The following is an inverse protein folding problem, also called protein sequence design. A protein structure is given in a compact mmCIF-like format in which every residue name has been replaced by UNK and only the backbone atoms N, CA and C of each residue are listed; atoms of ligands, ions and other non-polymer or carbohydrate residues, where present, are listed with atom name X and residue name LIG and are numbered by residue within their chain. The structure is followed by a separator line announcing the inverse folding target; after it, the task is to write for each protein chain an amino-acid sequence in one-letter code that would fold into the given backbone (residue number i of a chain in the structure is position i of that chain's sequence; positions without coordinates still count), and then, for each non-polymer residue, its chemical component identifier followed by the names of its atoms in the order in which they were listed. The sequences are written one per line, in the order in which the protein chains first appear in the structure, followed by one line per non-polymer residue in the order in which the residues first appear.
data_IF_162234667792
#
_entry.id   IF_162234667792
#
_cell.length_a   1.000
_cell.length_b   1.000
_cell.length_c   1.000
_cell.angle_alpha   90.00
_cell.angle_beta   90.00
_cell.angle_gamma   90.00
#
_symmetry.space_group_name_H-M   'P 1'
#
loop_
_entity.id
_entity.type
_entity.pdbx_description
1 polymer ?
#
# COMPACT_ATOMS: atom_id res chain seq x y z
N UNK A 1 -43.65 2.14 0.40
CA UNK A 1 -45.25 3.06 0.09
C UNK A 1 -45.85 2.78 0.99
N UNK A 2 -46.17 3.31 2.36
CA UNK A 2 -47.36 3.36 3.27
C UNK A 2 -47.28 4.51 3.54
N UNK A 3 -48.40 5.39 3.08
CA UNK A 3 -49.50 6.57 4.13
C UNK A 3 -50.03 6.15 5.52
N UNK A 4 -49.58 6.78 6.15
CA UNK A 4 -50.73 7.16 7.35
C UNK A 4 -51.15 8.04 7.69
N UNK A 5 -52.46 8.11 7.53
CA UNK A 5 -53.66 8.97 7.88
C UNK A 5 -53.56 9.32 9.12
N UNK A 6 -54.00 10.41 9.55
CA UNK A 6 -54.29 11.23 10.66
C UNK A 6 -55.93 11.83 10.53
N UNK A 7 -56.35 11.07 11.07
CA UNK A 7 -58.25 11.55 11.05
C UNK A 7 -57.93 12.81 12.00
N UNK A 8 -58.92 13.88 11.65
CA UNK A 8 -58.82 15.15 12.17
C UNK A 8 -61.06 14.77 12.42
N UNK A 9 -61.25 14.62 14.07
CA UNK A 9 -62.21 15.03 14.48
C UNK A 9 -62.63 16.41 15.02
N UNK A 10 -64.06 16.92 14.57
CA UNK A 10 -64.38 17.77 14.50
C UNK A 10 -65.41 17.27 15.87
N UNK A 11 -65.20 18.22 16.62
CA UNK A 11 -66.70 18.31 18.02
C UNK A 11 -66.83 19.54 17.67
N UNK A 12 -68.36 19.45 17.33
CA UNK A 12 -69.75 20.67 17.68
C UNK A 12 -69.98 20.60 18.76
N UNK A 13 -69.88 21.49 19.36
CA UNK A 13 -70.98 21.61 20.59
C UNK A 13 -72.08 23.23 20.56
N UNK A 14 -73.03 22.92 21.33
CA UNK A 14 -74.44 23.66 21.12
C UNK A 14 -74.09 24.45 21.95
N UNK A 15 -74.38 26.01 21.93
CA UNK A 15 -74.81 26.80 22.61
C UNK A 15 -76.11 26.60 23.89
N UNK A 16 -75.70 27.17 25.20
CA UNK A 16 -77.12 27.64 25.68
C UNK A 16 -76.31 28.27 26.91
N UNK A 17 -76.62 29.69 26.95
CA UNK A 17 -76.57 30.53 27.74
C UNK A 17 -77.29 30.18 28.93
N UNK A 18 -76.49 30.47 30.30
CA UNK A 18 -77.13 31.46 31.05
C UNK A 18 -75.98 32.15 32.13
N UNK A 19 -76.62 33.19 32.00
CA UNK A 19 -76.22 34.85 32.73
C UNK A 19 -75.27 34.71 33.78
N UNK A 20 -74.18 35.09 34.62
CA UNK A 20 -74.30 36.46 35.76
C UNK A 20 -73.43 35.93 35.78
N UNK A 21 -72.82 37.29 36.86
CA UNK A 21 -71.63 37.54 37.69
C UNK A 21 -70.56 37.53 37.36
N UNK A 22 -69.88 38.90 37.39
CA UNK A 22 -68.29 39.33 37.78
C UNK A 22 -67.87 38.92 38.83
N UNK A 23 -66.76 37.76 38.61
CA UNK A 23 -65.60 38.26 39.72
C UNK A 23 -64.15 38.15 38.66
N UNK A 24 -63.90 39.94 38.82
CA UNK A 24 -62.56 39.83 38.07
C UNK A 24 -61.24 39.14 39.19
N UNK A 25 -60.65 38.21 38.71
CA UNK A 25 -59.74 37.64 39.37
C UNK A 25 -58.64 37.92 38.43
N UNK A 26 -57.58 38.80 38.74
CA UNK A 26 -56.48 39.06 37.92
C UNK A 26 -55.27 37.53 38.31
N UNK A 27 -55.65 36.75 37.55
CA UNK A 27 -54.53 35.15 37.55
C UNK A 27 -53.62 36.20 36.90
N UNK A 28 -52.30 36.53 37.68
CA UNK A 28 -50.85 36.52 37.39
C UNK A 28 -50.63 35.16 36.74
N UNK A 29 -50.07 35.02 35.53
CA UNK A 29 -50.06 33.89 34.75
C UNK A 29 -48.43 34.58 35.27
N UNK A 30 -47.53 33.76 35.70
CA UNK A 30 -46.47 33.79 35.88
C UNK A 30 -45.66 33.33 35.07
N UNK A 31 -44.69 33.54 33.47
CA UNK A 31 -44.53 32.92 32.31
C UNK A 31 -43.97 31.96 33.08
N UNK A 32 -43.67 30.72 33.25
CA UNK A 32 -42.21 30.11 33.57
C UNK A 32 -41.43 29.75 32.36
N UNK A 33 -40.22 30.72 32.34
CA UNK A 33 -39.34 30.71 31.56
C UNK A 33 -38.95 29.29 31.53
N UNK A 34 -38.84 28.68 30.56
CA UNK A 34 -38.14 27.04 30.18
C UNK A 34 -37.02 27.46 29.98
N UNK A 35 -35.85 27.46 30.77
CA UNK A 35 -34.23 26.91 30.65
C UNK A 35 -34.06 26.36 29.48
N UNK A 36 -33.31 26.38 28.35
CA UNK A 36 -32.55 25.60 27.71
C UNK A 36 -31.05 25.14 27.77
N UNK A 37 -30.45 24.00 27.46
CA UNK A 37 -29.24 24.18 27.95
C UNK A 37 -28.80 23.58 26.76
N UNK A 38 -27.64 23.73 25.84
CA UNK A 38 -26.98 23.19 24.88
C UNK A 38 -25.97 22.44 24.87
N UNK A 39 -25.63 21.19 24.46
CA UNK A 39 -24.76 20.85 24.36
C UNK A 39 -24.06 20.31 22.92
N UNK A 40 -22.72 20.74 22.81
CA UNK A 40 -22.40 20.97 21.57
C UNK A 40 -21.41 19.48 21.47
N UNK A 41 -21.36 18.87 20.76
CA UNK A 41 -20.74 17.57 20.65
C UNK A 41 -19.47 17.92 19.13
N UNK A 42 -18.36 18.62 19.35
CA UNK A 42 -17.72 18.78 18.35
C UNK A 42 -16.67 17.56 18.61
N UNK A 43 -15.78 17.59 17.42
CA UNK A 43 -14.61 16.62 16.74
C UNK A 43 -14.18 16.59 16.00
N UNK A 44 -13.09 16.39 15.09
CA UNK A 44 -12.46 16.14 13.98
C UNK A 44 -12.02 15.05 13.47
N UNK A 45 -12.12 14.44 12.38
CA UNK A 45 -12.00 12.96 12.01
C UNK A 45 -10.64 13.51 11.06
N UNK A 46 -9.60 12.99 11.34
CA UNK A 46 -8.68 12.68 10.39
C UNK A 46 -8.26 11.85 9.54
N UNK A 47 -7.85 11.50 8.62
CA UNK A 47 -7.48 10.47 7.75
C UNK A 47 -6.34 9.96 8.61
N UNK A 48 -5.96 9.14 8.59
CA UNK A 48 -4.69 8.23 9.41
C UNK A 48 -3.19 8.27 8.04
N UNK A 49 -2.65 9.01 7.77
CA UNK A 49 -2.24 9.58 6.44
C UNK A 49 -0.50 8.72 7.45
N UNK A 50 0.04 8.27 6.19
CA UNK A 50 1.27 7.23 6.01
C UNK A 50 1.95 8.22 5.31
N UNK A 51 3.71 7.83 5.63
CA UNK A 51 4.97 8.82 4.68
C UNK A 51 5.65 7.72 4.37
N UNK A 52 5.68 6.87 3.57
CA UNK A 52 7.23 5.88 3.34
C UNK A 52 8.16 6.25 3.24
N UNK A 53 9.24 5.64 3.92
CA UNK A 53 11.30 6.67 3.50
C UNK A 53 11.80 5.57 3.21
N UNK A 54 12.55 5.44 2.33
CA UNK A 54 13.81 4.87 1.68
C UNK A 54 15.20 5.48 2.22
N UNK A 55 15.96 4.47 2.82
CA UNK A 55 17.30 4.87 3.25
C UNK A 55 17.98 5.17 1.71
N UNK A 56 19.33 5.91 1.83
CA UNK A 56 19.72 6.78 1.07
C UNK A 56 19.20 7.62 -0.26
N UNK A 57 17.98 8.02 0.22
CA UNK A 57 17.12 8.36 -0.50
C UNK A 57 16.54 7.38 -1.66
N UNK A 58 16.59 6.38 -1.25
CA UNK A 58 15.87 4.91 -2.75
C UNK A 58 17.34 4.71 -3.95
N UNK A 59 18.79 5.26 -3.65
CA UNK A 59 19.45 5.01 -4.23
C UNK A 59 20.17 3.60 -4.46
N UNK A 60 19.98 2.72 -5.27
CA UNK A 60 20.28 1.58 -5.08
C UNK A 60 21.65 1.41 -6.20
N UNK A 61 23.17 2.31 -5.55
CA UNK A 61 23.98 1.92 -6.35
C UNK A 61 25.30 1.26 -6.58
N UNK A 62 25.41 0.81 -7.71
CA UNK A 62 26.57 -0.32 -7.92
C UNK A 62 27.59 -0.07 -7.80
N UNK A 63 28.13 1.06 -8.39
CA UNK A 63 29.07 1.73 -9.05
C UNK A 63 29.53 2.08 -10.28
N UNK A 64 31.29 2.07 -10.29
CA UNK A 64 31.91 1.52 -11.51
C UNK A 64 31.99 0.50 -12.06
N UNK A 65 30.73 -0.22 -13.07
CA UNK A 65 31.41 -1.53 -13.12
C UNK A 65 32.52 -1.99 -14.42
N UNK A 66 33.64 -2.53 -14.48
CA UNK A 66 33.72 -2.90 -15.22
C UNK A 66 33.66 -3.59 -16.70
N UNK A 67 33.54 -3.60 -17.85
CA UNK A 67 32.84 -4.57 -18.75
C UNK A 67 33.79 -5.46 -18.93
N UNK A 68 35.41 -5.68 -18.91
CA UNK A 68 35.90 -6.75 -18.57
C UNK A 68 35.07 -8.09 -17.24
N UNK A 69 34.49 -7.41 -16.62
CA UNK A 69 34.07 -8.53 -15.70
C UNK A 69 32.80 -9.16 -15.74
N UNK A 70 31.94 -8.52 -17.05
CA UNK A 70 31.09 -9.12 -17.48
C UNK A 70 31.58 -10.28 -18.12
N UNK A 71 30.23 -11.63 -17.63
CA UNK A 71 30.39 -12.89 -18.59
C UNK A 71 29.97 -12.31 -20.23
N UNK A 72 30.63 -12.91 -20.88
CA UNK A 72 30.47 -13.12 -22.59
C UNK A 72 29.27 -13.57 -23.03
N UNK A 73 28.69 -14.32 -22.85
CA UNK A 73 28.19 -15.83 -22.49
C UNK A 73 26.57 -15.63 -21.65
N UNK A 74 26.76 -15.71 -20.37
CA UNK A 74 25.97 -15.83 -19.02
C UNK A 74 25.45 -14.37 -18.85
N UNK A 75 24.16 -13.97 -17.77
CA UNK A 75 24.23 -13.23 -16.74
C UNK A 75 25.04 -12.71 -16.07
N UNK A 76 25.59 -11.61 -15.49
CA UNK A 76 26.28 -11.08 -14.61
C UNK A 76 25.12 -10.82 -13.24
N UNK A 77 25.65 -11.88 -12.38
CA UNK A 77 25.11 -11.76 -10.91
C UNK A 77 25.51 -10.30 -10.45
N UNK A 78 25.02 -9.23 -10.21
CA UNK A 78 25.51 -8.06 -9.20
C UNK A 78 25.15 -8.68 -7.27
N UNK A 79 26.05 -8.44 -6.85
CA UNK A 79 25.70 -8.15 -5.23
C UNK A 79 24.24 -8.10 -4.55
N UNK A 80 24.14 -8.57 -3.74
CA UNK A 80 22.79 -8.23 -2.82
C UNK A 80 22.90 -6.61 -2.35
N UNK A 81 22.04 -6.23 -2.03
CA UNK A 81 21.92 -4.57 -1.64
C UNK A 81 21.09 -4.59 -0.63
N UNK A 82 21.37 -4.07 0.39
CA UNK A 82 19.66 -4.16 1.55
C UNK A 82 19.80 -2.23 1.64
N UNK A 83 18.43 -2.08 1.64
CA UNK A 83 17.88 -1.08 1.46
C UNK A 83 16.68 -0.39 2.87
N UNK A 84 17.00 0.14 3.14
CA UNK A 84 16.14 0.29 4.60
C UNK A 84 14.68 1.04 4.27
N UNK A 85 13.79 0.62 4.86
CA UNK A 85 12.54 1.01 4.36
C UNK A 85 11.98 0.72 5.56
N UNK A 86 10.83 2.28 5.42
CA UNK A 86 10.21 2.21 6.62
C UNK A 86 8.89 2.91 6.21
N UNK A 87 7.90 3.12 7.43
CA UNK A 87 6.30 3.49 7.18
C UNK A 87 6.13 4.24 8.24
N UNK A 88 5.90 5.20 8.32
CA UNK A 88 5.49 6.13 9.61
C UNK A 88 3.95 7.24 9.07
N UNK A 89 3.35 6.91 10.29
CA UNK A 89 1.48 6.87 10.09
C UNK A 89 1.18 7.37 11.36
N UNK A 90 0.28 8.78 11.38
CA UNK A 90 0.24 9.55 12.25
C UNK A 90 -1.02 8.86 13.51
N UNK A 91 -1.68 7.79 12.88
CA UNK A 91 -2.50 7.01 13.93
C UNK A 91 -2.15 5.68 13.75
N UNK A 92 -2.13 4.40 14.24
CA UNK A 92 -2.26 3.11 13.90
C UNK A 92 -3.59 2.78 12.40
N UNK A 93 -2.73 2.18 11.71
CA UNK A 93 -3.66 2.23 10.06
C UNK A 93 -2.86 0.76 9.60
N UNK A 94 -4.10 0.05 8.62
CA UNK A 94 -3.62 -1.20 7.99
C UNK A 94 -3.61 -0.41 6.71
N UNK A 95 -1.76 -0.63 6.43
CA UNK A 95 -1.81 -0.58 4.94
C UNK A 95 -0.56 -1.56 4.06
N UNK A 96 -1.23 -1.85 2.83
CA UNK A 96 -0.18 -2.46 2.08
C UNK A 96 0.28 -1.82 1.02
N UNK A 97 1.66 -2.10 0.46
CA UNK A 97 2.25 -1.91 -0.30
C UNK A 97 2.14 -2.02 -1.41
N UNK A 98 2.08 -1.53 -2.61
CA UNK A 98 2.38 -2.23 -4.27
C UNK A 98 3.57 -1.64 -5.24
N UNK A 99 3.88 -2.08 -6.11
CA UNK A 99 4.78 -1.55 -6.80
C UNK A 99 4.56 -1.34 -8.44
N UNK A 100 4.94 -0.02 -8.87
CA UNK A 100 4.91 0.52 -10.10
C UNK A 100 6.55 0.16 -11.04
N UNK A 101 6.62 -0.62 -11.85
CA UNK A 101 7.91 -0.70 -12.69
C UNK A 101 7.90 0.77 -13.87
N UNK A 102 8.43 1.71 -13.44
CA UNK A 102 9.03 2.52 -13.78
C UNK A 102 10.01 2.91 -15.35
N UNK A 103 10.35 1.34 -15.94
CA UNK A 103 11.54 0.81 -16.57
C UNK A 103 10.46 -0.25 -17.51
N UNK A 104 9.07 -0.62 -18.11
CA UNK A 104 8.45 -1.44 -18.96
C UNK A 104 9.31 -1.62 -20.09
N UNK A 105 9.23 -2.73 -20.29
CA UNK A 105 9.86 -2.66 -22.21
C UNK A 105 11.12 -3.03 -21.64
N UNK A 106 12.21 -3.27 -20.88
CA UNK A 106 13.33 -3.18 -20.65
C UNK A 106 14.03 -4.22 -19.90
N UNK A 107 13.45 -5.18 -19.92
CA UNK A 107 13.98 -6.68 -18.95
C UNK A 107 14.52 -7.27 -20.11
N UNK A 108 16.19 -7.58 -19.33
CA UNK A 108 16.81 -8.32 -20.11
C UNK A 108 16.62 -10.33 -20.14
N UNK A 109 16.42 -10.81 -21.02
CA UNK A 109 16.68 -12.54 -21.08
C UNK A 109 14.97 -12.68 -20.59
N UNK A 110 13.89 -11.98 -20.56
CA UNK A 110 12.87 -12.95 -19.84
C UNK A 110 11.47 -12.04 -20.51
N UNK A 111 10.46 -12.53 -20.85
CA UNK A 111 9.31 -11.66 -21.31
C UNK A 111 8.14 -10.68 -20.17
N UNK A 112 8.47 -9.66 -20.10
CA UNK A 112 7.26 -8.84 -19.22
C UNK A 112 5.87 -9.36 -19.47
N UNK A 113 5.40 -9.62 -18.22
CA UNK A 113 4.15 -9.89 -18.23
C UNK A 113 3.44 -8.94 -17.13
N UNK A 114 1.97 -9.12 -17.45
CA UNK A 114 0.88 -8.07 -16.38
C UNK A 114 0.81 -6.39 -15.93
N UNK A 115 0.28 -5.73 -15.35
CA UNK A 115 0.26 -4.49 -15.10
C UNK A 115 1.30 -3.89 -14.58
N UNK A 116 2.94 -4.81 -13.77
CA UNK A 116 3.35 -4.11 -13.45
C UNK A 116 4.66 -4.69 -14.54
N UNK A 117 4.67 -4.78 -15.38
CA UNK A 117 5.61 -5.50 -16.65
C UNK A 117 7.02 -6.27 -15.52
N UNK A 118 6.65 -7.39 -15.07
CA UNK A 118 7.62 -7.90 -14.58
C UNK A 118 7.83 -9.75 -15.12
N UNK A 119 9.11 -10.02 -14.98
CA UNK A 119 9.15 -11.49 -15.91
C UNK A 119 9.97 -11.99 -15.15
N UNK A 120 9.98 -13.35 -15.73
CA UNK A 120 10.95 -14.23 -14.72
C UNK A 120 12.11 -14.21 -14.95
N UNK A 121 12.96 -14.01 -13.64
CA UNK A 121 14.35 -13.98 -13.97
C UNK A 121 15.17 -15.04 -14.79
N UNK A 122 16.08 -14.74 -15.64
CA UNK A 122 16.73 -16.05 -16.22
C UNK A 122 17.08 -16.63 -14.81
N UNK A 123 17.49 -18.15 -16.08
CA UNK A 123 18.31 -19.08 -14.59
C UNK A 123 19.67 -18.59 -14.40
N UNK A 124 20.24 -18.68 -12.93
CA UNK A 124 20.99 -18.15 -12.72
C UNK A 124 21.50 -16.46 -13.01
N UNK A 125 20.59 -15.99 -12.89
CA UNK A 125 20.80 -14.12 -12.97
C UNK A 125 20.66 -14.01 -12.00
N UNK A 126 20.02 -14.64 -10.61
CA UNK A 126 19.69 -13.99 -9.70
C UNK A 126 20.25 -14.91 -8.25
N UNK A 127 21.00 -15.02 -7.24
CA UNK A 127 20.96 -15.73 -6.01
C UNK A 127 20.47 -15.19 -4.77
N UNK A 128 19.58 -14.12 -4.36
CA UNK A 128 18.97 -13.67 -3.48
C UNK A 128 17.99 -14.62 -3.09
N UNK A 129 17.46 -14.85 -1.87
CA UNK A 129 16.68 -15.83 -1.75
C UNK A 129 15.20 -15.78 -1.98
N UNK A 130 14.50 -15.92 -2.78
CA UNK A 130 12.93 -16.55 -3.12
C UNK A 130 12.91 -15.28 -4.55
N UNK A 131 14.06 -14.74 -4.75
CA UNK A 131 14.33 -14.02 -6.20
C UNK A 131 14.16 -14.71 -7.06
N UNK A 132 12.79 -14.74 -7.81
CA UNK A 132 12.24 -15.37 -9.23
C UNK A 132 11.37 -14.33 -10.40
N UNK A 133 11.55 -13.15 -9.83
CA UNK A 133 10.54 -12.10 -10.36
C UNK A 133 11.62 -10.79 -10.88
N UNK A 134 11.70 -10.50 -12.23
CA UNK A 134 12.51 -9.46 -12.23
C UNK A 134 11.95 -8.11 -12.95
N UNK A 135 12.47 -7.04 -13.03
CA UNK A 135 12.00 -5.90 -13.58
C UNK A 135 13.29 -5.76 -14.64
N UNK A 136 12.90 -4.41 -15.55
CA UNK A 136 14.05 -4.37 -15.79
C UNK A 136 15.38 -2.74 -15.81
N UNK A 137 16.58 -3.06 -16.13
CA UNK A 137 17.58 -1.87 -15.99
C UNK A 137 17.59 -0.48 -16.79
N UNK A 138 16.41 -0.62 -18.01
CA UNK A 138 16.89 0.16 -19.11
C UNK A 138 17.35 -0.58 -20.18
N UNK A 139 17.64 0.73 -21.44
CA UNK A 139 17.90 0.11 -22.52
C UNK A 139 19.27 0.92 -22.69
N UNK A 140 19.88 0.08 -23.74
CA UNK A 140 21.16 0.75 -24.39
C UNK A 140 20.99 0.91 -25.76
N UNK A 141 20.51 2.08 -26.42
CA UNK A 141 19.48 1.67 -27.65
C UNK A 141 18.77 1.47 -27.76
N UNK A 142 18.52 0.08 -27.88
CA UNK A 142 17.70 -1.00 -28.23
C UNK A 142 17.59 -2.22 -27.47
N UNK A 143 18.37 -2.43 -26.48
CA UNK A 143 19.27 -3.40 -26.11
C UNK A 143 18.82 -3.47 -24.47
N UNK A 144 17.87 -4.49 -24.12
CA UNK A 144 17.97 -4.02 -22.62
C UNK A 144 19.53 -4.39 -21.77
N UNK A 145 19.42 -3.20 -20.67
CA UNK A 145 20.93 -3.68 -19.99
C UNK A 145 20.87 -4.88 -18.99
N UNK A 146 19.79 -5.14 -18.48
CA UNK A 146 20.02 -5.92 -17.29
C UNK A 146 18.59 -6.54 -16.95
N UNK A 147 18.39 -6.80 -15.89
CA UNK A 147 17.00 -6.67 -14.62
C UNK A 147 17.44 -6.51 -13.16
N UNK A 148 16.23 -6.34 -12.40
CA UNK A 148 16.59 -6.61 -11.02
C UNK A 148 15.68 -7.00 -10.12
N UNK A 149 15.62 -7.78 -8.81
CA UNK A 149 14.51 -7.98 -8.48
C UNK A 149 14.78 -6.99 -6.92
N UNK A 150 13.40 -6.87 -6.46
CA UNK A 150 13.12 -6.36 -5.04
C UNK A 150 12.17 -7.22 -4.39
N UNK A 151 12.12 -7.18 -3.14
CA UNK A 151 11.53 -8.22 -2.06
C UNK A 151 11.78 -7.20 -0.93
N UNK A 152 10.58 -7.59 -0.01
CA UNK A 152 10.27 -7.32 1.73
C UNK A 152 10.77 -8.61 2.15
N UNK A 153 11.87 -9.10 2.33
CA UNK A 153 12.04 -10.43 2.98
C UNK A 153 11.38 -10.36 4.72
N UNK A 154 10.91 -11.60 4.45
CA UNK A 154 10.19 -11.74 6.14
C UNK A 154 10.55 -11.44 6.64
N UNK A 155 11.05 -11.46 8.10
CA UNK A 155 11.76 -11.60 9.48
C UNK A 155 12.69 -10.46 9.31
N UNK A 156 12.84 -9.38 8.56
CA UNK A 156 13.24 -8.20 8.47
C UNK A 156 12.78 -7.21 8.56
N UNK A 157 11.38 -7.04 9.04
CA UNK A 157 10.77 -5.66 9.37
C UNK A 157 10.36 -5.97 11.17
N UNK A 158 9.61 -4.72 11.22
CA UNK A 158 9.23 -4.54 12.83
C UNK A 158 8.27 -3.65 13.06
N UNK A 159 7.75 -3.43 13.62
CA UNK A 159 6.90 -2.31 14.18
C UNK A 159 7.51 -2.10 15.67
N UNK A 160 6.13 -0.85 16.31
CA UNK A 160 6.32 -0.86 17.64
C UNK A 160 5.63 -1.35 18.69
N UNK A 161 5.47 -2.62 18.06
CA UNK A 161 4.41 -4.17 18.85
C UNK A 161 5.60 -4.96 18.61
N UNK A 162 6.58 -4.78 18.29
CA UNK A 162 7.78 -5.82 17.70
C UNK A 162 7.63 -6.65 16.01
N UNK A 163 8.01 -7.46 16.18
CA UNK A 163 8.65 -8.32 14.78
C UNK A 163 7.32 -8.85 14.26
N UNK A 164 7.41 -8.72 12.75
CA UNK A 164 5.92 -9.05 12.21
C UNK A 164 6.85 -9.64 11.06
N UNK A 165 6.04 -10.68 10.25
CA UNK A 165 6.13 -11.10 9.05
C UNK A 165 5.33 -10.38 7.88
N UNK A 166 6.13 -10.40 6.37
CA UNK A 166 5.38 -10.03 5.52
C UNK A 166 4.69 -10.65 5.08
N UNK A 167 3.56 -10.40 4.74
CA UNK A 167 2.11 -11.43 3.54
C UNK A 167 2.00 -10.77 2.56
N UNK A 168 1.46 -11.04 1.60
CA UNK A 168 1.06 -10.94 0.22
C UNK A 168 -0.30 -11.46 -0.10
N UNK A 169 -1.11 -10.96 -1.09
CA UNK A 169 -2.26 -11.05 -2.02
C UNK A 169 -1.89 -10.74 -3.11
N UNK A 170 -3.06 -11.12 -4.53
CA UNK A 170 -2.86 -10.73 -5.21
C UNK A 170 -3.90 -9.96 -5.54
N UNK A 171 -4.50 -8.85 -6.85
CA UNK A 171 -5.44 -8.30 -6.59
C UNK A 171 -6.77 -9.16 -7.55
N UNK A 172 -6.31 -10.65 -8.03
CA UNK A 172 -7.34 -11.43 -8.11
C UNK A 172 -7.78 -12.38 -7.02
N UNK A 173 -7.28 -12.20 -5.84
CA UNK A 173 -7.93 -12.82 -4.77
C UNK A 173 -8.95 -12.09 -4.10
N UNK A 174 -9.95 -12.95 -3.05
CA UNK A 174 -10.76 -12.73 -2.35
C UNK A 174 -9.59 -11.57 -1.31
N UNK A 175 -10.27 -10.01 -1.07
CA UNK A 175 -9.19 -9.22 0.01
C UNK A 175 -8.73 -9.89 1.00
N UNK A 176 -10.09 -10.81 1.78
CA UNK A 176 -9.31 -11.43 3.35
C UNK A 176 -8.54 -12.74 3.07
N UNK A 177 -7.76 -12.73 1.90
CA UNK A 177 -7.22 -14.06 1.68
C UNK A 177 -5.56 -13.79 1.44
N UNK A 178 -4.93 -13.36 2.38
CA UNK A 178 -3.63 -13.01 2.86
C UNK A 178 -2.82 -14.03 3.30
N UNK A 179 -1.39 -14.45 2.20
CA UNK A 179 -0.37 -15.58 2.58
C UNK A 179 0.89 -15.29 3.05
N UNK A 180 1.37 -16.05 4.06
CA UNK A 180 2.91 -16.10 4.35
C UNK A 180 3.79 -15.63 3.04
N UNK A 181 4.66 -14.38 2.92
CA UNK A 181 5.50 -14.69 2.64
C UNK A 181 6.92 -15.71 3.03
N UNK A 182 7.08 -16.86 2.56
CA UNK A 182 7.92 -17.63 2.79
C UNK A 182 9.24 -17.85 2.73
N UNK A 183 10.09 -16.99 1.26
CA UNK A 183 10.67 -17.05 0.91
C UNK A 183 11.09 -15.59 0.15
N UNK A 184 11.75 -14.66 0.33
CA UNK A 184 12.58 -13.21 -0.11
C UNK A 184 11.33 -12.29 -0.62
N UNK A 185 10.19 -12.67 -0.22
CA UNK A 185 9.13 -11.71 0.06
C UNK A 185 8.88 -10.69 -1.63
N UNK A 186 9.13 -11.45 -2.75
CA UNK A 186 9.30 -10.44 -4.02
C UNK A 186 8.07 -9.52 -4.01
N UNK A 187 8.08 -8.03 -4.61
CA UNK A 187 6.96 -7.70 -4.74
C UNK A 187 6.55 -7.20 -5.87
N UNK A 188 7.19 -7.94 -6.89
CA UNK A 188 6.81 -8.12 -8.47
C UNK A 188 6.35 -9.48 -8.32
N UNK A 189 5.43 -9.37 -9.15
CA UNK A 189 5.04 -10.81 -9.73
C UNK A 189 4.87 -10.86 -11.37
N UNK A 190 5.43 -12.16 -11.83
CA UNK A 190 5.70 -12.66 -13.21
C UNK A 190 4.54 -13.08 -13.96
N UNK A 191 3.14 -12.53 -13.58
CA UNK A 191 2.43 -12.72 -13.19
C UNK A 191 0.91 -11.83 -14.18
N UNK A 192 -0.24 -11.54 -14.50
CA UNK A 192 -1.03 -10.86 -15.08
C UNK A 192 -2.02 -10.00 -13.77
N UNK A 193 -1.51 -10.66 -12.94
CA UNK A 193 -2.08 -10.22 -11.41
C UNK A 193 -0.97 -8.96 -11.20
N UNK A 194 -1.08 -8.16 -10.24
CA UNK A 194 -0.64 -6.91 -9.32
C UNK A 194 -0.57 -7.74 -7.34
N UNK A 195 0.87 -7.88 -7.09
CA UNK A 195 0.90 -8.41 -5.93
C UNK A 195 0.59 -6.85 -4.91
N UNK A 196 -0.03 -7.29 -3.73
CA UNK A 196 -0.05 -6.42 -2.79
C UNK A 196 0.80 -7.22 -1.70
N UNK A 197 1.74 -6.06 -0.58
CA UNK A 197 2.42 -7.11 0.12
C UNK A 197 2.27 -6.12 1.75
N UNK A 198 1.99 -6.72 2.98
CA UNK A 198 1.80 -6.03 4.03
C UNK A 198 2.48 -6.77 5.01
N UNK A 199 2.04 -6.57 6.12
CA UNK A 199 3.32 -7.28 7.84
C UNK A 199 1.55 -7.51 8.42
N UNK A 200 1.30 -9.10 8.84
CA UNK A 200 1.34 -8.96 9.83
C UNK A 200 1.80 -9.81 11.02
N UNK A 201 0.83 -10.10 12.46
CA UNK A 201 1.69 -11.22 13.66
C UNK A 201 2.55 -12.35 13.39
N UNK A 202 3.53 -12.75 13.95
CA UNK A 202 4.02 -14.08 13.28
C UNK A 202 3.69 -15.42 13.76
N UNK A 203 2.23 -14.91 14.66
CA UNK A 203 1.54 -15.88 15.29
C UNK A 203 -0.06 -15.87 15.28
N UNK A 204 -0.65 -16.79 14.43
CA UNK A 204 -2.20 -16.22 14.36
C UNK A 204 -2.77 -16.37 12.68
N UNK A 205 -4.09 -15.65 12.70
CA UNK A 205 -4.59 -15.52 11.09
C UNK A 205 -3.46 -14.60 10.50
N UNK A 206 -3.26 -14.76 9.45
CA UNK A 206 -2.79 -13.72 8.82
C UNK A 206 -3.43 -12.67 8.05
N UNK A 207 -3.53 -11.90 8.49
CA UNK A 207 -4.22 -9.99 8.20
C UNK A 207 -3.31 -9.35 8.23
N UNK A 208 -3.53 -8.56 7.66
CA UNK A 208 -2.84 -6.67 7.93
C UNK A 208 -3.21 -6.11 9.37
N UNK A 209 -1.54 -6.16 9.96
CA UNK A 209 -1.85 -5.68 11.29
C UNK A 209 -1.64 -3.88 11.57
N UNK A 210 -2.67 -3.25 11.85
CA UNK A 210 -2.11 -1.76 11.72
C UNK A 210 -0.91 -1.45 13.06
N UNK A 211 -0.61 -0.36 12.53
CA UNK A 211 0.62 0.15 13.11
C UNK A 211 0.64 1.50 12.93
N UNK A 212 1.39 2.26 13.39
CA UNK A 212 2.12 3.38 13.81
C UNK A 212 3.32 3.70 13.13
N UNK A 213 4.16 2.67 13.71
CA UNK A 213 5.70 2.79 12.61
C UNK A 213 6.15 1.16 12.16
N UNK A 214 6.40 1.26 10.95
CA UNK A 214 6.93 -0.25 10.73
C UNK A 214 8.39 0.45 9.83
N UNK A 215 9.63 -0.38 10.25
CA UNK A 215 10.61 -0.43 10.12
C UNK A 215 11.73 -1.51 9.58
N UNK A 216 12.43 -1.61 8.30
CA UNK A 216 12.98 -2.99 7.55
C UNK A 216 13.73 -2.72 6.96
N UNK A 217 14.15 -3.61 6.42
CA UNK A 217 14.92 -3.67 5.00
C UNK A 217 14.17 -4.35 3.70
N UNK A 218 14.59 -3.65 2.36
CA UNK A 218 14.44 -4.51 1.15
C UNK A 218 15.39 -4.67 0.49
N UNK A 219 15.72 -6.26 -0.04
CA UNK A 219 16.33 -6.59 -0.51
C UNK A 219 16.67 -6.26 -1.82
N UNK A 220 17.44 -5.67 -2.58
CA UNK A 220 17.18 -5.53 -4.17
C UNK A 220 18.75 -6.20 -4.66
N UNK A 221 18.82 -6.97 -5.92
CA UNK A 221 19.59 -7.63 -6.54
C UNK A 221 19.70 -7.56 -7.94
N UNK A 222 20.53 -6.82 -8.66
CA UNK A 222 20.27 -6.36 -10.02
C UNK A 222 21.95 -7.60 -10.69
N UNK A 223 21.45 -7.82 -12.14
CA UNK A 223 22.13 -8.46 -13.01
C UNK A 223 22.09 -8.00 -14.12
N UNK A 224 23.28 -8.13 -14.86
CA UNK A 224 23.53 -7.36 -16.19
C UNK A 224 22.98 -8.63 -17.29
N UNK A 225 22.88 -7.90 -18.51
CA UNK A 225 22.59 -8.78 -19.97
C UNK A 225 24.34 -9.54 -20.25
N UNK A 226 24.18 -10.61 -21.35
CA UNK A 226 25.27 -10.77 -21.86
C UNK A 226 26.34 -9.96 -22.42
N UNK A 227 27.35 -9.84 -22.06
CA UNK A 227 28.46 -8.95 -22.83
C UNK A 227 28.55 -8.75 -24.36
N UNK A 228 28.21 -10.25 -24.74
CA UNK A 228 27.64 -10.08 -26.07
C UNK A 228 27.15 -9.50 -26.89
N UNK A 229 25.95 -9.12 -26.14
CA UNK A 229 24.58 -8.41 -26.48
C UNK A 229 24.95 -6.90 -26.23
N UNK A 230 25.47 -6.60 -25.56
CA UNK A 230 25.95 -4.99 -24.80
C UNK A 230 27.19 -4.55 -25.98
N UNK A 231 26.77 -3.11 -26.28
CA UNK A 231 27.67 -2.37 -27.29
C UNK A 231 28.67 -1.69 -25.77
N UNK A 232 29.57 -2.19 -25.49
CA UNK A 232 30.85 -1.84 -24.59
C UNK A 232 31.45 -0.79 -25.33
N UNK A 233 31.41 0.06 -26.30
CA UNK A 233 32.53 0.75 -26.78
C UNK A 233 31.91 1.84 -26.17
N UNK A 234 30.84 2.37 -25.71
CA UNK A 234 30.57 3.25 -25.11
C UNK A 234 30.30 2.97 -23.35
N UNK A 235 29.85 4.35 -22.39
CA UNK A 235 29.66 3.81 -20.90
C UNK A 235 27.95 3.42 -21.03
N UNK A 236 27.46 2.66 -20.36
CA UNK A 236 25.71 2.13 -20.45
C UNK A 236 25.82 2.20 -19.14
N UNK A 237 24.45 2.92 -18.57
CA UNK A 237 23.90 3.27 -17.83
C UNK A 237 22.45 2.10 -16.89
N UNK A 238 23.24 1.33 -16.27
CA UNK A 238 22.01 0.88 -14.90
C UNK A 238 20.85 1.58 -15.01
N UNK A 239 19.73 1.90 -15.28
CA UNK A 239 18.41 2.73 -14.83
C UNK A 239 17.32 2.11 -14.57
N UNK A 240 17.73 1.16 -13.34
CA UNK A 240 15.82 0.97 -13.01
C UNK A 240 15.42 1.93 -12.11
N UNK A 241 14.24 1.41 -11.92
CA UNK A 241 12.63 2.32 -11.66
C UNK A 241 11.70 1.79 -10.51
N UNK A 242 11.86 1.61 -9.35
CA UNK A 242 10.51 1.10 -8.85
C UNK A 242 9.88 2.19 -7.95
N UNK A 243 8.44 2.18 -8.25
CA UNK A 243 7.82 3.08 -7.38
C UNK A 243 7.33 2.23 -6.30
N UNK A 244 7.03 2.61 -4.95
CA UNK A 244 6.43 2.32 -4.28
C UNK A 244 5.29 2.96 -3.61
N UNK A 245 3.90 2.19 -3.97
CA UNK A 245 2.71 3.00 -3.71
C UNK A 245 2.17 2.38 -2.31
N UNK A 246 1.59 3.10 -1.46
CA UNK A 246 0.62 3.12 -0.07
C UNK A 246 -1.07 2.60 -0.39
N UNK A 247 -1.40 1.75 -0.48
CA UNK A 247 -2.86 1.25 -0.40
C UNK A 247 -2.94 1.63 1.19
N UNK A 248 -4.15 2.04 1.98
CA UNK A 248 -4.82 1.98 2.64
C UNK A 248 -6.08 0.69 2.45
N UNK A 249 -6.09 -0.33 3.76
CA UNK A 249 -7.01 -1.33 3.88
C UNK A 249 -8.17 -0.91 4.98
#
# INVERSE_FOLDING_TARGET
MKQICVGKKTFNCRVFGCATLMLTAFALSTAVMAESVDVRVIGTIVPGACTPTLGGGGVVDYGTISATTLDPTTYTTLPIKQVPFGITCHAPVKVAIQVVNGRKGTLAGATEVGPEGAGLAPAGALSAPGAYAAVGLGLDGSTPVGGYYIGATPSKFSTESGSVITIYRNADNDPSNWRSSETGGTLYLPYATTRFTSWSAPTGVLAPLAFTNLSGELTVQAYINKRSLLDISHEIKLDGLTTIDLVYL
#
